data_IF_920764976452
#
_entry.id   IF_920764976452
#
_cell.length_a   1.000
_cell.length_b   1.000
_cell.length_c   1.000
_cell.angle_alpha   90.00
_cell.angle_beta   90.00
_cell.angle_gamma   90.00
#
_symmetry.space_group_name_H-M   'P 1'
#
loop_
_entity.id
_entity.type
_entity.pdbx_description
1 polymer ?
#
# COMPACT_ATOMS: atom_id res chain seq x y z
N UNK A 1 -16.28 7.95 -6.68
CA UNK A 1 -15.16 8.65 -7.15
C UNK A 1 -14.53 9.13 -5.97
N UNK A 2 -15.52 9.65 -4.98
CA UNK A 2 -15.28 10.37 -3.44
C UNK A 2 -13.99 9.14 -2.67
N UNK A 3 -14.11 8.02 -2.60
CA UNK A 3 -13.74 7.16 -1.76
C UNK A 3 -12.12 6.63 -2.38
N UNK A 4 -12.23 7.15 -3.40
CA UNK A 4 -10.74 6.76 -4.45
C UNK A 4 -10.13 7.79 -4.09
N UNK A 5 -10.28 9.01 -3.91
CA UNK A 5 -9.60 10.24 -3.79
C UNK A 5 -9.29 10.46 -2.32
N UNK A 6 -10.14 10.09 -1.83
CA UNK A 6 -10.19 9.76 0.00
C UNK A 6 -8.51 8.32 0.00
N UNK A 7 -8.77 7.34 -0.36
CA UNK A 7 -7.89 6.54 -0.64
C UNK A 7 -6.58 7.43 -0.83
N UNK A 8 -6.55 7.60 -1.92
CA UNK A 8 -5.49 8.31 -2.44
C UNK A 8 -4.39 9.50 -1.81
N UNK A 9 -5.64 10.40 -1.17
CA UNK A 9 -5.03 11.39 0.20
C UNK A 9 -4.10 10.69 1.25
N UNK A 10 -5.05 9.50 1.77
CA UNK A 10 -4.76 8.64 3.15
C UNK A 10 -3.34 7.80 2.75
N UNK A 11 -3.42 7.41 1.41
CA UNK A 11 -2.10 6.54 1.15
C UNK A 11 -0.60 7.66 0.74
N UNK A 12 -1.06 8.77 0.32
CA UNK A 12 -0.19 9.90 0.33
C UNK A 12 0.22 10.08 1.65
N UNK A 13 -0.61 10.60 2.55
CA UNK A 13 -0.03 10.91 3.74
C UNK A 13 0.16 9.85 4.58
N UNK A 14 0.27 8.59 4.44
CA UNK A 14 1.03 7.47 4.97
C UNK A 14 2.63 7.33 4.37
N UNK A 15 2.80 7.93 3.57
CA UNK A 15 3.73 7.75 2.42
C UNK A 15 4.88 8.49 2.93
N UNK A 16 3.98 10.07 3.31
CA UNK A 16 4.71 10.95 3.76
C UNK A 16 4.86 11.00 5.31
N UNK A 17 4.09 10.34 6.03
CA UNK A 17 4.42 10.78 7.08
C UNK A 17 5.90 9.24 7.69
N UNK A 18 5.43 8.24 6.78
CA UNK A 18 6.66 7.46 6.64
C UNK A 18 7.79 8.12 6.57
N UNK A 19 8.19 8.57 5.43
CA UNK A 19 9.06 9.45 4.78
C UNK A 19 9.92 10.75 6.50
N UNK A 20 9.04 11.14 6.53
CA UNK A 20 9.15 12.22 7.67
C UNK A 20 9.63 11.80 9.13
N UNK A 21 9.38 10.14 9.43
CA UNK A 21 9.99 9.46 10.61
C UNK A 21 10.66 9.55 10.14
N UNK A 22 11.26 8.93 8.92
CA UNK A 22 12.71 8.09 8.44
C UNK A 22 13.65 9.60 8.62
N UNK A 23 13.31 10.54 8.01
CA UNK A 23 14.46 11.94 8.05
C UNK A 23 14.41 12.17 9.51
N UNK A 24 14.12 12.18 10.64
CA UNK A 24 13.86 12.13 11.83
C UNK A 24 14.70 11.29 12.82
N UNK A 25 15.14 10.42 12.14
CA UNK A 25 15.89 8.88 12.56
C UNK A 25 15.12 8.53 13.64
N UNK A 26 13.78 8.38 13.52
CA UNK A 26 13.15 7.79 14.65
C UNK A 26 12.85 6.42 14.41
N UNK A 27 13.01 5.43 15.41
CA UNK A 27 12.51 4.03 14.98
C UNK A 27 11.55 3.79 14.61
N UNK A 28 11.27 3.66 13.01
CA UNK A 28 10.52 3.13 11.90
C UNK A 28 9.80 1.82 12.21
N UNK A 29 10.88 0.91 12.79
CA UNK A 29 10.47 -0.14 13.45
C UNK A 29 9.17 -0.41 14.39
N UNK A 30 9.29 0.37 15.51
CA UNK A 30 8.63 0.39 16.11
C UNK A 30 7.59 0.98 16.14
N UNK A 31 7.67 2.52 15.80
CA UNK A 31 6.28 2.78 14.68
C UNK A 31 5.25 2.01 13.71
N UNK A 32 6.20 1.73 13.50
CA UNK A 32 5.33 0.50 12.25
C UNK A 32 4.70 -0.20 13.18
N UNK A 33 4.63 -0.90 14.02
CA UNK A 33 4.55 -2.07 14.64
C UNK A 33 3.44 -1.73 15.80
N UNK A 34 3.75 -0.46 15.88
CA UNK A 34 2.79 0.47 16.75
C UNK A 34 1.43 0.82 16.10
N UNK A 35 1.56 1.47 14.47
CA UNK A 35 0.63 1.27 13.57
C UNK A 35 -0.63 0.20 13.44
N UNK A 36 -0.07 -0.80 13.86
CA UNK A 36 -0.72 -1.90 13.07
C UNK A 36 -1.32 -2.49 14.78
N UNK A 37 -0.73 -2.37 16.13
CA UNK A 37 -1.78 -2.38 17.36
C UNK A 37 -2.45 -1.42 17.45
N UNK A 38 -2.48 -0.02 17.09
CA UNK A 38 -3.37 0.87 16.89
C UNK A 38 -4.74 0.53 16.22
N UNK A 39 -4.12 0.28 14.59
CA UNK A 39 -4.93 -0.04 14.04
C UNK A 39 -6.41 -1.13 13.96
N UNK A 40 -5.47 -2.56 15.14
CA UNK A 40 -6.20 -3.17 14.91
C UNK A 40 -7.43 -2.84 16.64
N UNK A 41 -6.81 -1.95 17.27
CA UNK A 41 -7.69 -1.60 18.64
C UNK A 41 -9.28 -0.56 18.16
N UNK A 42 -8.42 -0.10 17.05
CA UNK A 42 -9.69 1.03 16.15
C UNK A 42 -10.74 0.20 15.63
N UNK A 43 -9.89 -1.42 14.91
CA UNK A 43 -11.07 -2.01 14.33
C UNK A 43 -11.87 -2.98 14.95
N UNK A 44 -11.33 -3.44 16.21
CA UNK A 44 -12.00 -4.10 17.24
C UNK A 44 -13.43 -3.39 17.92
N UNK A 45 -12.84 -1.59 17.86
CA UNK A 45 -13.59 -0.87 18.57
C UNK A 45 -14.55 -0.70 17.43
N UNK A 46 -14.28 -0.16 16.11
CA UNK A 46 -15.27 -0.48 14.72
C UNK A 46 -16.14 -1.46 15.21
N UNK A 47 -15.86 -2.11 15.00
CA UNK A 47 -16.69 -3.50 14.98
C UNK A 47 -17.28 -3.75 16.22
N UNK A 48 -17.30 -3.74 17.26
CA UNK A 48 -18.10 -3.54 18.60
C UNK A 48 -19.13 -2.50 18.26
N UNK A 49 -19.27 -1.41 17.52
CA UNK A 49 -20.20 -0.28 18.04
C UNK A 49 -20.98 -0.71 16.26
N UNK A 50 -20.62 -1.98 15.72
CA UNK A 50 -21.34 -2.27 14.30
C UNK A 50 -22.22 -2.97 14.65
N UNK A 51 -23.46 -2.83 14.48
CA UNK A 51 -24.61 -3.87 14.93
C UNK A 51 -24.56 -4.72 14.15
N UNK A 52 -24.19 -6.19 14.62
CA UNK A 52 -24.24 -7.59 13.69
C UNK A 52 -23.55 -7.48 12.56
N UNK A 53 -22.16 -7.54 12.35
CA UNK A 53 -21.58 -7.60 11.12
C UNK A 53 -21.48 -9.10 10.75
N UNK A 54 -22.64 -9.52 9.57
CA UNK A 54 -21.99 -10.53 8.99
C UNK A 54 -20.59 -11.13 8.71
N UNK A 55 -20.27 -12.47 9.80
CA UNK A 55 -19.07 -12.70 9.30
C UNK A 55 -19.02 -14.33 8.67
N UNK A 56 -18.73 -14.08 7.70
CA UNK A 56 -18.57 -14.97 6.71
C UNK A 56 -16.96 -15.45 6.94
N UNK A 57 -16.90 -17.08 6.65
CA UNK A 57 -15.57 -17.63 6.63
C UNK A 57 -14.53 -16.87 5.51
N UNK A 58 -15.28 -16.05 4.38
CA UNK A 58 -14.84 -16.00 3.04
C UNK A 58 -14.11 -14.53 3.90
N UNK A 59 -14.58 -13.89 4.49
CA UNK A 59 -14.27 -12.20 4.63
C UNK A 59 -13.18 -12.62 6.16
N UNK A 60 -13.18 -13.88 6.40
CA UNK A 60 -12.15 -14.02 8.19
C UNK A 60 -10.78 -14.43 7.25
N UNK A 61 -11.18 -15.39 6.22
CA UNK A 61 -9.83 -15.68 5.49
C UNK A 61 -9.60 -14.82 4.97
N UNK A 62 -9.69 -14.20 3.90
CA UNK A 62 -9.38 -13.35 2.84
C UNK A 62 -8.88 -11.93 3.83
N UNK A 63 -9.99 -11.37 5.23
CA UNK A 63 -9.13 -10.77 5.77
C UNK A 63 -7.61 -10.76 6.61
N UNK A 64 -7.94 -12.23 7.29
CA UNK A 64 -6.41 -12.91 7.90
C UNK A 64 -5.40 -12.99 6.96
N UNK A 65 -5.49 -13.52 5.69
CA UNK A 65 -4.65 -13.57 4.14
C UNK A 65 -3.98 -12.20 4.23
N UNK A 66 -4.69 -11.55 4.55
CA UNK A 66 -4.25 -9.75 3.89
C UNK A 66 -3.41 -9.00 5.51
N UNK A 67 -3.50 -9.54 6.48
CA UNK A 67 -2.81 -9.47 7.74
C UNK A 67 -1.76 -10.40 7.93
N UNK A 68 -1.38 -11.30 7.81
CA UNK A 68 -0.65 -12.02 7.40
C UNK A 68 0.32 -11.88 6.25
N UNK A 69 -0.03 -11.13 5.04
CA UNK A 69 0.98 -10.28 4.07
C UNK A 69 1.03 -8.99 4.81
N UNK A 70 0.30 -8.15 4.97
CA UNK A 70 0.81 -6.92 6.01
C UNK A 70 2.18 -7.04 6.88
N UNK A 71 1.94 -8.01 7.46
CA UNK A 71 3.47 -8.52 8.48
C UNK A 71 4.54 -8.79 7.99
N UNK A 72 4.47 -10.16 6.79
CA UNK A 72 5.24 -10.52 6.45
C UNK A 72 6.07 -9.56 5.35
N UNK A 73 5.50 -8.74 4.44
CA UNK A 73 5.83 -8.00 3.93
C UNK A 73 6.50 -6.66 4.74
N UNK A 74 6.15 -6.50 5.68
CA UNK A 74 7.02 -5.46 6.79
C UNK A 74 8.76 -6.05 7.16
N UNK A 75 8.16 -7.26 7.14
CA UNK A 75 10.19 -7.42 7.27
C UNK A 75 11.04 -7.82 6.25
N UNK A 76 10.17 -8.35 4.94
CA UNK A 76 10.95 -7.93 3.23
C UNK A 76 11.17 -6.78 2.97
N UNK A 77 9.92 -5.69 3.35
CA UNK A 77 10.60 -4.23 3.13
C UNK A 77 11.94 -3.70 3.82
N UNK A 78 11.98 -4.11 5.18
CA UNK A 78 12.75 -3.67 5.67
C UNK A 78 14.03 -4.02 5.09
N UNK A 79 14.34 -5.51 5.10
CA UNK A 79 15.39 -6.31 4.46
C UNK A 79 15.53 -5.73 2.82
N UNK A 80 14.77 -5.55 2.29
CA UNK A 80 14.74 -4.90 0.77
C UNK A 80 15.30 -3.46 0.79
N UNK A 81 15.02 -2.23 1.63
CA UNK A 81 15.06 -0.98 2.14
C UNK A 81 16.70 -1.39 2.08
N UNK A 82 17.46 -2.38 3.13
CA UNK A 82 18.46 -2.26 3.62
C UNK A 82 19.63 -2.52 2.15
N UNK A 83 19.23 -3.60 1.34
CA UNK A 83 20.12 -3.90 0.17
C UNK A 83 19.62 -3.47 -0.85
N UNK A 84 18.39 -2.47 -1.62
CA UNK A 84 18.25 -1.59 -2.83
C UNK A 84 18.00 -0.20 -2.74
N UNK A 85 17.88 0.50 -1.35
CA UNK A 85 17.65 1.65 -0.65
C UNK A 85 16.04 1.69 -1.15
N UNK A 86 15.57 2.98 -0.25
CA UNK A 86 13.96 3.06 0.26
C UNK A 86 13.73 3.62 -1.71
N UNK A 87 14.50 4.03 -2.24
CA UNK A 87 13.40 4.63 -3.56
C UNK A 87 13.23 3.43 -4.21
N UNK A 88 14.37 2.62 -4.22
CA UNK A 88 13.88 1.49 -5.66
C UNK A 88 12.93 0.02 -4.95
N UNK A 89 13.02 0.39 -3.97
CA UNK A 89 11.96 -0.69 -2.67
C UNK A 89 10.67 0.00 -2.89
N UNK A 90 10.33 1.25 -3.13
CA UNK A 90 9.58 2.12 -3.22
C UNK A 90 8.44 2.10 -4.30
N UNK A 91 9.69 1.93 -5.62
CA UNK A 91 9.16 2.00 -7.13
C UNK A 91 8.88 0.45 -7.15
N UNK A 92 9.60 -0.52 -7.01
CA UNK A 92 8.87 -2.49 -6.95
C UNK A 92 7.69 -2.53 -5.95
N UNK A 93 7.28 -1.96 -5.30
CA UNK A 93 6.31 -2.30 -4.43
C UNK A 93 5.12 -1.70 -5.18
N UNK A 94 5.03 -0.62 -6.04
CA UNK A 94 4.15 0.08 -6.62
C UNK A 94 4.34 -0.15 -7.91
N UNK A 95 5.15 -1.20 -8.45
CA UNK A 95 4.88 -1.61 -9.89
C UNK A 95 3.81 -3.28 -9.15
N UNK A 96 3.72 -3.69 -7.89
CA UNK A 96 3.52 -4.95 -7.44
C UNK A 96 1.68 -4.56 -7.92
N UNK A 97 1.37 -3.06 -8.32
CA UNK A 97 -0.19 -2.91 -9.04
C UNK A 97 -0.70 -4.16 -9.90
N UNK A 98 0.64 -4.23 -10.66
CA UNK A 98 0.55 -5.89 -11.92
C UNK A 98 -0.12 -6.80 -11.86
N UNK A 99 -0.07 -7.07 -10.68
CA UNK A 99 -0.39 -8.53 -9.72
C UNK A 99 -2.53 -8.78 -9.75
N UNK A 100 -2.52 -7.79 -8.96
CA UNK A 100 -4.44 -7.67 -9.33
C UNK A 100 -4.68 -7.36 -10.39
N UNK A 101 -3.88 -7.00 -11.21
CA UNK A 101 -4.44 -6.38 -12.77
C UNK A 101 -4.74 -8.34 -13.54
N UNK A 102 -3.26 -8.85 -13.41
CA UNK A 102 -3.37 -9.67 -14.49
C UNK A 102 -4.43 -11.09 -13.44
N UNK A 103 -4.22 -10.71 -12.25
CA UNK A 103 -5.29 -11.79 -11.47
C UNK A 103 -6.98 -11.21 -12.02
N UNK A 104 -7.50 -10.17 -11.86
CA UNK A 104 -8.80 -9.54 -12.59
C UNK A 104 -8.88 -9.93 -13.96
N UNK A 105 -7.73 -9.71 -14.76
CA UNK A 105 -7.90 -10.46 -15.87
C UNK A 105 -8.67 -11.93 -16.08
N UNK A 106 -7.89 -12.73 -15.60
CA UNK A 106 -7.21 -13.82 -15.49
C UNK A 106 -8.29 -14.77 -14.87
N UNK A 107 -9.00 -14.16 -13.59
CA UNK A 107 -9.37 -15.54 -12.82
C UNK A 107 -11.31 -14.86 -12.84
N UNK A 108 -11.08 -13.07 -13.02
CA UNK A 108 -12.52 -12.82 -12.52
C UNK A 108 -12.87 -12.38 -14.16
N UNK A 109 -12.34 -12.52 -15.44
CA UNK A 109 -12.95 -12.27 -16.48
C UNK A 109 -12.94 -10.67 -16.74
N UNK A 110 -12.30 -9.89 -15.98
CA UNK A 110 -11.83 -8.47 -15.99
C UNK A 110 -11.54 -8.08 -17.64
N UNK A 111 -12.49 -7.29 -18.43
CA UNK A 111 -11.89 -6.94 -19.94
C UNK A 111 -11.49 -5.48 -20.09
N UNK A 112 -10.22 -5.01 -19.57
CA UNK A 112 -10.01 -3.86 -19.54
C UNK A 112 -10.45 -3.24 -21.19
N UNK A 113 -10.91 -1.99 -21.66
CA UNK A 113 -11.25 -1.32 -22.82
C UNK A 113 -9.48 -1.11 -23.05
N UNK A 114 -9.44 -0.78 -24.41
CA UNK A 114 -8.22 -0.04 -25.16
C UNK A 114 -7.52 0.83 -24.47
N UNK A 115 -8.52 1.81 -24.26
CA UNK A 115 -8.41 2.81 -23.64
C UNK A 115 -7.79 2.98 -22.28
N UNK A 116 -8.43 1.88 -21.14
CA UNK A 116 -7.51 1.74 -19.86
C UNK A 116 -6.68 0.80 -19.87
N UNK A 117 -6.12 0.01 -21.31
CA UNK A 117 -5.26 -0.71 -21.27
C UNK A 117 -3.81 0.06 -21.55
N UNK A 118 -3.96 1.03 -22.25
CA UNK A 118 -3.13 2.43 -22.43
C UNK A 118 -3.00 2.98 -21.23
N UNK A 119 -3.62 3.11 -20.28
CA UNK A 119 -3.51 4.06 -19.18
C UNK A 119 -2.95 3.27 -18.24
N UNK A 120 -3.04 2.13 -18.25
CA UNK A 120 -2.02 0.62 -17.16
C UNK A 120 -1.05 0.78 -17.49
N UNK A 121 -0.74 0.85 -19.01
CA UNK A 121 0.81 0.90 -19.61
C UNK A 121 1.42 1.98 -19.22
N UNK A 122 0.64 2.87 -19.05
CA UNK A 122 1.34 4.31 -18.78
C UNK A 122 2.05 4.42 -17.51
N UNK A 123 1.01 3.76 -16.98
CA UNK A 123 0.62 3.84 -15.21
C UNK A 123 2.23 3.44 -14.61
N UNK A 124 2.25 1.98 -15.81
CA UNK A 124 3.76 1.23 -15.52
C UNK A 124 5.11 2.21 -15.61
N UNK A 125 4.82 2.33 -16.81
CA UNK A 125 6.12 3.67 -17.61
C UNK A 125 6.20 4.42 -16.70
N UNK A 126 5.62 5.14 -16.32
CA UNK A 126 5.72 6.53 -14.95
C UNK A 126 6.68 5.72 -14.38
N UNK A 127 6.02 5.11 -13.55
CA UNK A 127 6.31 4.09 -12.36
C UNK A 127 8.22 4.17 -12.53
N UNK A 128 8.55 3.32 -13.78
CA UNK A 128 9.67 2.82 -14.49
C UNK A 128 10.76 3.89 -14.57
N UNK A 129 9.84 5.13 -15.06
CA UNK A 129 10.74 6.39 -15.63
C UNK A 129 11.19 6.76 -13.99
N UNK A 130 10.43 7.06 -13.01
CA UNK A 130 10.75 7.05 -11.71
C UNK A 130 11.82 6.48 -10.93
N UNK A 131 11.96 4.89 -11.19
CA UNK A 131 12.60 4.53 -10.74
C UNK A 131 14.02 5.02 -11.05
N UNK A 132 13.92 4.80 -12.44
CA UNK A 132 15.51 5.35 -13.07
C UNK A 132 16.19 6.70 -12.61
N UNK A 133 15.44 7.60 -12.01
CA UNK A 133 16.05 8.88 -11.75
C UNK A 133 16.40 8.48 -10.10
N UNK A 134 16.20 7.40 -9.54
CA UNK A 134 16.76 7.31 -8.43
C UNK A 134 18.49 6.34 -8.57
N UNK A 135 18.94 6.97 -8.50
CA UNK A 135 20.66 6.15 -8.77
C UNK A 135 21.80 7.43 -7.56
N UNK A 136 22.91 6.48 -7.12
CA UNK A 136 23.00 5.34 -7.38
C UNK A 136 23.65 4.08 -6.32
N UNK A 137 23.24 2.70 -6.63
CA UNK A 137 23.92 1.79 -6.43
C UNK A 137 23.95 0.87 -7.51
N UNK A 138 24.76 0.83 -8.74
CA UNK A 138 24.73 0.21 -9.93
C UNK A 138 25.93 -0.80 -10.03
N UNK A 139 27.19 -0.38 -8.87
CA UNK A 139 28.04 -1.09 -9.04
C UNK A 139 28.33 -2.41 -8.37
N UNK A 140 27.85 -2.49 -6.80
CA UNK A 140 28.15 -3.67 -6.27
C UNK A 140 27.52 -4.95 -6.52
N UNK A 141 28.48 -6.19 -6.90
CA UNK A 141 28.28 -7.26 -7.24
C UNK A 141 26.84 -7.95 -6.03
N UNK A 142 25.79 -7.71 -6.83
CA UNK A 142 24.54 -8.05 -6.00
C UNK A 142 24.41 -9.77 -5.79
N UNK A 143 24.67 -10.08 -4.51
CA UNK A 143 24.12 -11.22 -4.42
C UNK A 143 22.71 -12.29 -4.85
N UNK A 144 22.43 -13.61 -5.08
CA UNK A 144 21.60 -13.65 -5.24
C UNK A 144 20.35 -13.72 -4.55
N UNK A 145 20.86 -13.93 -3.14
CA UNK A 145 20.08 -13.77 -2.14
C UNK A 145 19.01 -11.84 -1.65
N UNK A 146 19.72 -10.97 -2.52
CA UNK A 146 19.76 -9.62 -2.68
C UNK A 146 17.82 -9.96 -3.51
N UNK A 147 18.07 -10.55 -4.91
CA UNK A 147 16.87 -10.60 -5.83
C UNK A 147 16.16 -11.13 -5.16
N UNK A 148 15.93 -12.09 -4.49
CA UNK A 148 14.96 -13.30 -3.48
C UNK A 148 14.20 -12.36 -2.60
N UNK A 149 14.97 -11.54 -2.42
CA UNK A 149 14.21 -10.70 -1.16
C UNK A 149 13.44 -9.64 -1.60
N UNK A 150 14.11 -9.08 -2.85
CA UNK A 150 13.05 -7.86 -3.61
C UNK A 150 11.83 -8.68 -4.17
N UNK A 151 12.01 -9.94 -4.88
CA UNK A 151 10.88 -10.67 -5.53
C UNK A 151 9.90 -11.03 -4.86
N UNK A 152 10.09 -11.44 -3.01
CA UNK A 152 9.61 -11.63 -2.03
C UNK A 152 8.72 -10.71 -1.82
N UNK A 153 9.13 -9.60 -1.76
CA UNK A 153 8.33 -8.33 -1.41
C UNK A 153 7.76 -7.74 -2.77
N UNK A 154 8.05 -8.04 -3.56
CA UNK A 154 7.33 -7.84 -4.98
C UNK A 154 5.65 -8.59 -4.90
N UNK A 155 6.22 -9.52 -4.67
CA UNK A 155 4.95 -10.66 -4.38
C UNK A 155 3.85 -10.45 -3.38
N UNK A 156 4.92 -10.11 -2.01
CA UNK A 156 3.85 -10.15 -0.74
C UNK A 156 2.68 -8.89 -0.92
N UNK A 157 3.61 -7.91 -1.42
CA UNK A 157 2.79 -6.47 -1.79
C UNK A 157 1.68 -6.75 -2.84
N UNK A 158 1.63 -7.36 -4.00
CA UNK A 158 0.92 -7.54 -5.12
C UNK A 158 0.02 -8.83 -4.21
N UNK A 159 0.73 -9.44 -4.22
CA UNK A 159 -0.71 -10.59 -2.87
C UNK A 159 -1.73 -10.11 -2.21
N UNK A 160 -1.14 -8.91 -1.18
CA UNK A 160 -2.12 -7.81 -0.88
C UNK A 160 -3.23 -7.36 -0.85
N UNK A 161 -3.12 -7.14 -2.40
CA UNK A 161 -3.60 -6.48 -3.42
C UNK A 161 -4.63 -7.51 -4.49
N UNK A 162 -4.24 -8.81 -4.33
CA UNK A 162 -4.71 -9.76 -4.55
C UNK A 162 -6.08 -10.09 -4.24
N UNK A 163 -5.28 -10.15 -2.60
CA UNK A 163 -6.89 -10.79 -1.46
C UNK A 163 -7.91 -9.46 -1.50
N UNK A 164 -7.25 -8.39 -1.87
CA UNK A 164 -8.77 -6.95 -1.86
C UNK A 164 -9.30 -7.04 -3.18
N UNK A 165 -9.10 -7.80 -4.34
CA UNK A 165 -9.78 -7.51 -4.75
C UNK A 165 -10.11 -9.32 -5.13
N UNK A 166 -9.94 -10.21 -4.64
CA UNK A 166 -10.78 -11.03 -4.08
C UNK A 166 -11.47 -11.41 -3.17
N UNK A 167 -11.27 -10.26 -2.26
CA UNK A 167 -12.47 -10.07 -1.28
C UNK A 167 -14.03 -9.37 -1.95
N UNK A 168 -13.57 -8.13 -2.58
CA UNK A 168 -14.62 -7.92 -3.63
C UNK A 168 -15.53 -8.83 -4.28
N UNK A 169 -14.61 -9.86 -5.18
CA UNK A 169 -15.71 -10.95 -5.51
C UNK A 169 -16.04 -11.96 -4.96
N UNK A 170 -15.32 -12.54 -3.71
CA UNK A 170 -15.89 -13.42 -2.81
C UNK A 170 -16.68 -13.44 -1.31
N UNK A 171 -16.94 -11.75 -1.11
CA UNK A 171 -17.45 -11.02 -0.03
C UNK A 171 -18.60 -10.13 -0.38
N UNK A 172 -19.49 -9.62 0.23
CA UNK A 172 -20.35 -8.77 0.17
C UNK A 172 -19.78 -7.44 1.14
N UNK A 173 -20.50 -5.99 0.40
CA UNK A 173 -20.14 -5.24 1.03
C UNK A 173 -20.16 -4.70 2.60
N UNK A 174 -21.18 -5.06 3.37
CA UNK A 174 -21.18 -4.79 4.83
C UNK A 174 -19.91 -6.01 5.50
N UNK A 175 -19.48 -7.03 4.69
CA UNK A 175 -18.29 -7.73 5.21
C UNK A 175 -16.96 -6.95 5.55
N UNK A 176 -16.68 -5.90 5.31
CA UNK A 176 -15.80 -5.09 5.16
C UNK A 176 -15.59 -4.86 6.49
N UNK A 177 -15.94 -4.71 8.03
CA UNK A 177 -15.62 -4.46 9.05
C UNK A 177 -14.53 -5.72 9.26
N UNK A 178 -15.49 -6.62 8.95
CA UNK A 178 -14.80 -8.21 9.40
C UNK A 178 -13.43 -8.41 8.86
N UNK A 179 -12.97 -8.21 7.68
CA UNK A 179 -12.39 -8.03 6.64
C UNK A 179 -10.95 -7.03 7.54
N UNK A 180 -11.38 -5.82 7.78
CA UNK A 180 -10.55 -4.83 8.37
C UNK A 180 -9.87 -5.39 9.48
N UNK A 181 -11.15 -6.13 10.65
CA UNK A 181 -10.87 -6.45 11.68
C UNK A 181 -9.84 -7.58 11.91
N UNK A 182 -10.00 -8.68 10.80
CA UNK A 182 -8.76 -10.03 11.02
C UNK A 182 -7.97 -9.40 10.14
N UNK A 183 -7.65 -8.32 9.36
CA UNK A 183 -6.49 -8.01 8.53
C UNK A 183 -5.51 -6.89 9.76
N UNK A 184 -6.27 -6.47 10.28
CA UNK A 184 -5.49 -5.60 11.50
C UNK A 184 -4.85 -6.10 12.62
N UNK A 185 -6.22 -6.81 13.35
CA UNK A 185 -5.15 -8.09 14.47
C UNK A 185 -4.78 -9.23 13.90
N UNK A 186 -4.75 -9.80 13.01
CA UNK A 186 -3.30 -10.46 12.70
C UNK A 186 -2.44 -9.90 12.38
N UNK A 187 -1.96 -8.73 12.15
CA UNK A 187 -0.83 -7.77 11.96
C UNK A 187 -0.56 -7.53 13.00
N UNK A 188 -1.55 -7.03 14.13
CA UNK A 188 -1.41 -5.89 15.30
C UNK A 188 -1.15 -7.25 16.22
N UNK A 189 -1.51 -8.23 16.34
CA UNK A 189 -0.98 -9.34 17.64
C UNK A 189 0.72 -9.58 16.57
N UNK A 190 0.99 -10.06 15.65
CA UNK A 190 2.24 -10.71 15.28
C UNK A 190 3.18 -8.93 14.66
N UNK A 191 2.93 -7.76 15.50
CA UNK A 191 3.72 -6.56 15.45
C UNK A 191 3.90 -6.59 17.08
N UNK A 192 3.06 -6.83 17.93
CA UNK A 192 2.91 -7.31 19.04
C UNK A 192 3.75 -8.53 19.38
N UNK A 193 3.48 -9.51 19.24
CA UNK A 193 5.08 -10.68 19.31
C UNK A 193 6.54 -10.52 18.92
N UNK A 194 6.82 -9.34 17.84
CA UNK A 194 7.79 -8.88 17.61
C UNK A 194 8.34 -7.52 17.79
N UNK A 195 7.46 -7.21 18.99
CA UNK A 195 8.08 -6.06 19.75
C UNK A 195 8.74 -7.01 21.46
N UNK A 196 7.69 -7.85 21.83
CA UNK A 196 7.80 -8.57 23.15
C UNK A 196 9.02 -9.25 22.64
N UNK A 197 9.50 -9.76 21.86
CA UNK A 197 11.31 -10.85 21.65
C UNK A 197 11.85 -9.81 20.85
N UNK A 198 11.66 -8.78 20.50
CA UNK A 198 12.83 -7.53 20.60
C UNK A 198 13.07 -6.71 22.21
N UNK A 199 12.07 -7.01 22.72
CA UNK A 199 12.28 -6.08 24.29
C UNK A 199 12.25 -4.78 23.94
N UNK A 200 11.48 -4.39 22.92
CA UNK A 200 11.75 -2.57 22.47
C UNK A 200 10.22 -2.69 22.86
N UNK A 201 10.32 -1.27 23.92
CA UNK A 201 9.00 -0.50 24.42
C UNK A 201 9.07 0.58 23.92
N UNK A 202 7.50 0.99 23.44
CA UNK A 202 7.81 2.17 22.65
C UNK A 202 7.24 3.00 23.55
N UNK A 203 8.40 4.11 23.59
CA UNK A 203 8.29 5.83 23.78
C UNK A 203 6.84 6.40 23.42
N UNK A 204 6.20 6.98 24.27
CA UNK A 204 5.19 8.24 24.21
C UNK A 204 4.80 8.71 23.20
N UNK A 205 6.42 9.27 22.32
CA UNK A 205 6.43 9.84 21.19
C UNK A 205 5.89 8.83 20.09
N UNK A 206 6.76 7.93 20.31
CA UNK A 206 6.47 6.05 19.14
C UNK A 206 4.73 5.89 18.96
N UNK A 207 4.54 5.65 20.67
CA UNK A 207 2.68 5.72 20.40
C UNK A 207 2.14 7.04 19.94
N UNK A 208 2.35 7.92 19.55
CA UNK A 208 1.22 9.56 19.38
C UNK A 208 2.09 9.17 17.65
N UNK A 209 3.33 8.98 17.30
CA UNK A 209 3.66 8.76 15.40
C UNK A 209 2.79 7.58 15.24
N UNK A 210 2.87 6.03 16.06
CA UNK A 210 2.54 5.12 15.49
C UNK A 210 0.58 5.46 15.17
N UNK A 211 0.16 5.92 16.30
CA UNK A 211 -1.39 6.09 16.17
C UNK A 211 -1.91 7.00 14.74
N UNK A 212 -0.99 7.82 14.41
CA UNK A 212 -1.03 8.93 13.90
C UNK A 212 -1.08 8.01 12.27
N UNK A 213 0.05 7.07 12.08
CA UNK A 213 0.22 5.75 11.06
C UNK A 213 -0.96 4.79 11.39
N UNK A 214 -1.07 4.26 12.22
CA UNK A 214 -2.61 3.58 12.46
C UNK A 214 -4.01 3.87 11.86
N UNK A 215 -4.53 5.35 11.87
CA UNK A 215 -5.24 6.01 11.82
C UNK A 215 -5.39 5.93 10.55
N UNK A 216 -4.31 6.63 9.73
CA UNK A 216 -4.14 6.75 7.86
C UNK A 216 -4.22 4.98 7.56
N UNK A 217 -3.36 4.60 8.28
CA UNK A 217 -3.66 3.15 7.29
C UNK A 217 -5.03 2.43 7.29
N UNK A 218 -5.39 2.39 8.74
CA UNK A 218 -6.62 1.68 8.52
C UNK A 218 -7.70 2.32 7.73
N UNK A 219 -7.86 3.94 7.35
CA UNK A 219 -8.30 4.66 6.83
C UNK A 219 -8.32 4.33 5.21
N UNK A 220 -6.76 4.60 4.69
CA UNK A 220 -6.69 4.26 2.80
C UNK A 220 -6.79 2.66 2.83
N UNK A 221 -7.04 1.48 4.00
CA UNK A 221 -7.56 0.07 3.35
C UNK A 221 -9.00 0.31 3.44
N UNK A 222 -9.66 1.19 4.26
CA UNK A 222 -11.03 0.84 4.11
C UNK A 222 -11.46 1.76 3.04
N UNK A 223 -10.89 2.83 2.52
CA UNK A 223 -11.10 3.94 1.40
C UNK A 223 -11.16 2.77 -0.04
N UNK A 224 -9.88 1.99 -0.21
CA UNK A 224 -9.54 1.31 -0.82
C UNK A 224 -10.55 -0.12 -1.74
N UNK A 225 -10.84 -0.64 0.06
CA UNK A 225 -12.21 -1.41 -0.27
C UNK A 225 -13.44 -0.95 -0.92
N UNK A 226 -14.14 0.42 -0.29
CA UNK A 226 -15.06 0.79 -0.64
C UNK A 226 -15.13 1.88 -2.10
N UNK A 227 -13.79 1.86 -2.41
CA UNK A 227 -13.59 2.02 -4.36
C UNK A 227 -13.98 0.84 -5.28
N UNK A 228 -13.53 -0.33 -4.35
CA UNK A 228 -13.39 -1.77 -5.11
C UNK A 228 -15.07 -1.93 -4.94
N UNK A 229 -15.60 -1.82 -4.40
CA UNK A 229 -17.66 -2.25 -4.24
C UNK A 229 -18.27 -1.26 -5.80
N UNK A 230 -17.40 -0.51 -5.99
CA UNK A 230 -18.21 0.81 -6.96
C UNK A 230 -17.24 0.75 -8.51
N UNK A 231 -15.95 0.27 -8.37
CA UNK A 231 -15.24 0.32 -9.33
C UNK A 231 -14.65 -1.02 -10.13
N UNK A 232 -14.11 -1.13 -11.03
CA UNK A 232 -13.00 -2.68 -11.07
C UNK A 232 -11.49 -2.36 -11.02
N UNK A 233 -10.89 -3.46 -10.45
CA UNK A 233 -9.62 -3.82 -9.93
C UNK A 233 -9.17 -2.67 -10.82
N UNK A 234 -9.10 -3.22 -11.94
CA UNK A 234 -7.87 -2.53 -13.12
C UNK A 234 -7.69 -0.69 -13.07
N UNK A 235 -9.24 -0.57 -12.41
CA UNK A 235 -9.19 1.19 -12.82
C UNK A 235 -8.61 1.52 -11.17
N UNK A 236 -9.10 0.85 -10.19
CA UNK A 236 -8.77 1.30 -8.68
C UNK A 236 -7.09 1.53 -8.35
N UNK A 237 -6.42 0.51 -8.77
CA UNK A 237 -5.37 0.00 -8.23
C UNK A 237 -3.97 1.06 -8.84
N UNK A 238 -3.92 1.07 -10.37
CA UNK A 238 -3.53 2.14 -11.34
C UNK A 238 -3.51 3.83 -10.55
N UNK A 239 -5.40 3.98 -10.64
CA UNK A 239 -5.37 5.57 -10.12
C UNK A 239 -4.84 5.56 -9.07
N UNK A 240 -4.80 4.64 -7.88
CA UNK A 240 -4.52 4.96 -6.65
C UNK A 240 -3.51 5.52 -6.43
N UNK A 241 -2.41 4.23 -7.16
CA UNK A 241 -1.23 4.07 -7.19
C UNK A 241 -0.29 5.48 -7.92
N UNK A 242 -0.68 5.89 -9.06
CA UNK A 242 -0.36 6.68 -10.06
C UNK A 242 -0.82 8.31 -9.11
N UNK A 243 -2.10 8.46 -8.62
CA UNK A 243 -2.99 9.63 -7.98
C UNK A 243 -1.73 10.02 -6.49
N UNK A 244 -1.77 8.63 -5.95
CA UNK A 244 -0.32 8.93 -4.59
C UNK A 244 0.35 9.59 -5.17
N UNK A 245 1.57 8.72 -6.18
CA UNK A 245 2.57 9.24 -6.55
C UNK A 245 2.45 10.95 -6.61
N UNK A 246 1.73 11.28 -7.36
CA UNK A 246 1.39 12.29 -8.10
C UNK A 246 1.53 13.67 -6.86
N UNK A 247 0.45 13.18 -6.11
CA UNK A 247 0.48 14.03 -4.60
C UNK A 247 1.50 14.00 -3.60
N UNK A 248 2.10 12.69 -3.54
CA UNK A 248 3.74 12.37 -2.02
C UNK A 248 4.54 13.49 -3.20
N UNK A 249 4.96 13.47 -4.40
CA UNK A 249 5.80 14.10 -4.92
C UNK A 249 5.74 15.37 -4.82
N UNK A 250 4.53 16.15 -5.22
CA UNK A 250 3.88 17.51 -4.80
C UNK A 250 4.18 17.73 -3.90
N UNK A 251 3.58 17.13 -2.54
CA UNK A 251 4.01 17.26 -1.47
C UNK A 251 5.37 17.14 -0.84
N UNK A 252 6.11 16.37 -1.56
CA UNK A 252 7.54 16.20 -0.84
C UNK A 252 7.79 18.02 -1.45
N UNK A 253 7.88 18.03 -2.37
CA UNK A 253 8.37 19.34 -3.12
C UNK A 253 7.86 19.99 -2.19
N UNK A 254 7.04 20.82 -2.02
CA UNK A 254 6.34 21.74 -1.32
C UNK A 254 7.10 21.71 0.04
N UNK A 255 6.55 20.70 0.86
CA UNK A 255 7.21 20.41 2.54
C UNK A 255 8.71 20.46 2.53
N UNK A 256 9.09 19.53 1.96
CA UNK A 256 10.43 19.14 1.97
C UNK A 256 10.97 19.57 1.09
N UNK A 257 10.79 20.91 0.26
CA UNK A 257 11.79 21.42 -0.47
C UNK A 257 12.84 20.89 -1.30
N UNK A 258 12.31 19.39 -2.05
CA UNK A 258 13.09 18.48 -2.74
C UNK A 258 13.11 19.35 -4.06
N UNK A 259 14.70 19.03 -4.46
CA UNK A 259 14.62 19.53 -5.84
C UNK A 259 13.92 18.21 -6.77
N UNK A 260 13.11 18.62 -7.63
CA UNK A 260 12.81 17.65 -8.67
C UNK A 260 14.24 17.48 -9.86
N UNK A 261 14.25 15.69 -10.01
CA UNK A 261 15.33 15.50 -11.15
C UNK A 261 14.69 15.37 -12.63
N UNK A 262 15.09 15.85 -13.63
CA UNK A 262 14.53 16.02 -14.64
C UNK A 262 13.14 14.12 -14.91
N UNK A 263 13.81 13.77 -14.40
CA UNK A 263 12.98 12.09 -14.46
C UNK A 263 11.69 12.36 -13.96
N UNK A 264 11.44 12.88 -12.84
CA UNK A 264 10.19 12.62 -11.78
C UNK A 264 9.49 13.43 -12.59
N UNK A 265 9.39 15.15 -13.00
CA UNK A 265 8.79 15.63 -13.90
C UNK A 265 8.51 15.02 -14.99
N UNK A 266 9.29 13.62 -15.69
CA UNK A 266 8.52 12.85 -16.78
C UNK A 266 7.92 11.98 -16.13
N UNK A 267 8.14 11.39 -14.81
CA UNK A 267 7.41 10.36 -14.31
C UNK A 267 6.00 11.31 -13.94
N UNK A 268 5.76 12.72 -13.49
CA UNK A 268 5.00 13.28 -13.42
C UNK A 268 3.71 13.16 -14.18
N UNK A 269 4.65 13.84 -15.47
CA UNK A 269 3.57 13.88 -17.05
C UNK A 269 3.07 12.77 -17.38
N UNK A 270 3.78 11.64 -17.32
CA UNK A 270 2.88 10.25 -17.51
C UNK A 270 2.22 9.73 -16.97
N UNK A 271 1.99 10.06 -15.30
CA UNK A 271 1.05 9.35 -14.17
C UNK A 271 -0.40 10.23 -14.58
N UNK A 272 -0.03 12.01 -15.00
CA UNK A 272 -0.89 12.54 -15.61
C UNK A 272 -1.64 12.25 -16.81
N UNK A 273 -1.29 11.85 -17.58
CA UNK A 273 -1.86 11.19 -18.59
C UNK A 273 -2.37 10.14 -18.39
N UNK A 274 -1.31 8.80 -17.66
CA UNK A 274 -2.21 7.70 -17.59
C UNK A 274 -3.64 7.89 -17.17
N UNK A 275 -3.43 8.73 -15.48
CA UNK A 275 -4.83 8.90 -15.31
C UNK A 275 -6.43 9.14 -15.76
N UNK A 276 -5.69 10.15 -16.62
CA UNK A 276 -6.73 10.81 -17.36
C UNK A 276 -7.17 9.68 -18.47
N UNK A 277 -6.51 8.55 -19.25
CA UNK A 277 -7.29 7.71 -19.58
C UNK A 277 -7.90 6.38 -19.14
N UNK A 278 -7.54 6.41 -17.86
CA UNK A 278 -8.06 5.45 -16.34
C UNK A 278 -9.08 6.48 -15.65
N UNK A 279 -9.70 7.39 -16.18
CA UNK A 279 -10.89 7.71 -15.72
C UNK A 279 -12.05 6.74 -16.50
N UNK A 280 -12.73 6.99 -15.47
CA UNK A 280 -13.93 5.79 -15.80
C UNK A 280 -14.88 6.80 -16.57
N UNK A 281 -15.55 6.26 -17.51
CA UNK A 281 -16.43 7.08 -18.54
C UNK A 281 -17.74 7.22 -17.81
N UNK A 282 -18.19 8.23 -17.24
CA UNK A 282 -19.68 8.49 -16.81
C UNK A 282 -20.93 7.68 -17.91
#
# INVERSE_FOLDING_TARGET
>A
MTYLLLHTFFSSLFILWVRWVQQRGDKVLVIGAVNYIIAAVIAVATCAITAQPTMTFKAIATGGANGLCYFVAYFFLIAAIAWQGAANIAVIGRLSILLPILVGIAFFGERPGTAHLTGILLACAALIVLGKGSSPLQDAKRPAAGYLVVTAFFLIAGSSRVIQTMFKHLCEPSEQTVFLLCAFMVAGLSAFGLLLWRREVPTGKEWLLGAGLGITNLLQTLFILKSLESLPGYVVFPVTSAGSLLLTTLAAVWFLKERLRFHSYAALAIAIAALALLQPTA
#
